data_IF_098359908768
#
_entry.id   IF_098359908768
#
_cell.length_a   1.000
_cell.length_b   1.000
_cell.length_c   1.000
_cell.angle_alpha   90.00
_cell.angle_beta   90.00
_cell.angle_gamma   90.00
#
_symmetry.space_group_name_H-M   'P 1'
#
loop_
_entity.id
_entity.type
_entity.pdbx_description
1 polymer ?
#
# COMPACT_ATOMS: atom_id res chain seq x y z
N UNK A 1 15.11 8.51 23.91
CA UNK A 1 14.25 8.87 25.03
C UNK A 1 13.47 7.72 25.96
N UNK A 2 12.67 7.45 27.03
CA UNK A 2 12.27 6.28 27.40
C UNK A 2 10.95 6.30 26.85
N UNK A 3 10.46 4.57 26.35
CA UNK A 3 9.48 3.90 25.43
C UNK A 3 7.98 4.71 26.43
N UNK A 4 8.53 5.16 26.94
CA UNK A 4 6.82 5.37 28.21
C UNK A 4 6.71 7.14 27.24
N UNK A 5 7.66 7.45 27.13
CA UNK A 5 7.71 9.48 26.91
C UNK A 5 7.12 9.09 25.41
N UNK A 6 7.35 8.14 24.88
CA UNK A 6 7.54 8.18 23.22
C UNK A 6 5.90 7.83 22.79
N UNK A 7 5.60 7.09 23.86
CA UNK A 7 3.70 6.00 23.68
C UNK A 7 3.38 7.51 24.39
N UNK A 8 3.51 8.27 25.68
CA UNK A 8 2.51 9.34 25.76
C UNK A 8 2.56 10.23 24.62
N UNK A 9 3.45 10.37 24.35
CA UNK A 9 3.65 11.60 23.01
C UNK A 9 3.25 11.67 22.11
N UNK A 10 2.71 10.37 21.35
CA UNK A 10 2.34 9.77 20.41
C UNK A 10 0.78 9.65 20.74
N UNK A 11 0.14 9.44 22.13
CA UNK A 11 -1.22 9.89 22.45
C UNK A 11 -1.59 10.90 22.39
N UNK A 12 -0.83 12.01 22.47
CA UNK A 12 -1.19 13.33 22.52
C UNK A 12 -1.37 14.13 21.29
N UNK A 13 -0.32 13.49 20.95
CA UNK A 13 -0.19 13.96 18.93
C UNK A 13 -1.36 13.40 18.33
N UNK A 14 -1.63 11.86 18.38
CA UNK A 14 -2.98 11.62 17.62
C UNK A 14 -4.25 12.20 18.35
N UNK A 15 -3.97 12.99 19.72
CA UNK A 15 -5.45 12.97 20.11
C UNK A 15 -5.66 14.57 19.84
N UNK A 16 -4.59 14.92 19.61
CA UNK A 16 -4.72 16.85 19.10
C UNK A 16 -5.36 16.84 17.52
N UNK A 17 -4.21 15.58 16.80
CA UNK A 17 -5.07 15.61 15.00
C UNK A 17 -6.71 15.39 15.10
N UNK A 18 -6.93 14.90 15.67
CA UNK A 18 -8.25 14.42 15.79
C UNK A 18 -9.24 15.70 16.17
N UNK A 19 -8.65 16.46 17.41
CA UNK A 19 -9.42 17.84 17.28
C UNK A 19 -8.88 18.98 16.80
N UNK A 20 -7.65 18.81 15.86
CA UNK A 20 -8.07 19.83 14.90
C UNK A 20 -8.51 18.88 13.62
N UNK A 21 -9.30 18.09 14.01
CA UNK A 21 -10.43 17.70 12.17
C UNK A 21 -9.58 16.55 11.00
N UNK A 22 -8.05 16.52 11.52
CA UNK A 22 -7.41 15.68 11.11
C UNK A 22 -7.59 14.19 11.07
N UNK A 23 -7.33 12.98 10.16
CA UNK A 23 -7.52 11.20 10.79
C UNK A 23 -6.42 11.00 11.12
N UNK A 24 -6.29 10.19 11.74
CA UNK A 24 -5.24 9.47 12.19
C UNK A 24 -5.06 7.68 11.43
N UNK A 25 -5.96 7.38 10.93
CA UNK A 25 -6.19 6.48 9.87
C UNK A 25 -7.00 6.80 8.80
N UNK A 26 -6.95 6.02 7.47
CA UNK A 26 -7.53 5.93 6.38
C UNK A 26 -8.82 4.88 7.09
N UNK A 27 -10.40 5.52 6.54
CA UNK A 27 -11.23 4.65 6.89
C UNK A 27 -11.52 3.01 6.33
N UNK A 28 -11.83 2.18 7.11
CA UNK A 28 -12.20 0.93 6.32
C UNK A 28 -13.22 0.73 5.24
N UNK A 29 -12.83 0.30 4.27
CA UNK A 29 -13.90 0.38 2.89
C UNK A 29 -15.10 -0.01 3.45
N UNK A 30 -15.17 -0.98 4.77
CA UNK A 30 -17.13 -1.63 5.06
C UNK A 30 -17.27 -0.66 6.09
N UNK A 31 -18.86 -0.18 6.64
CA UNK A 31 -19.09 0.12 7.82
C UNK A 31 -18.92 -1.45 8.68
N UNK A 32 -18.81 -2.42 8.34
CA UNK A 32 -18.78 -3.69 9.10
C UNK A 32 -17.40 -3.98 9.54
N UNK A 33 -16.69 -3.54 9.18
CA UNK A 33 -15.37 -3.80 9.51
C UNK A 33 -14.71 -2.62 10.89
N UNK A 34 -15.25 -2.03 11.11
CA UNK A 34 -15.42 -0.62 11.78
C UNK A 34 -14.65 -1.44 13.22
N UNK A 35 -15.53 -2.32 13.52
CA UNK A 35 -14.98 -2.37 15.07
C UNK A 35 -13.64 -3.69 15.16
N UNK A 36 -13.46 -4.16 13.79
CA UNK A 36 -12.42 -5.28 13.87
C UNK A 36 -11.46 -4.53 13.06
N UNK A 37 -11.36 -3.69 12.44
CA UNK A 37 -10.17 -3.03 11.20
C UNK A 37 -10.74 -1.35 11.46
N UNK A 38 -10.30 -0.71 12.14
CA UNK A 38 -10.49 0.71 12.25
C UNK A 38 -9.66 1.38 11.06
N UNK A 39 -9.15 0.93 10.12
CA UNK A 39 -8.30 1.22 8.85
C UNK A 39 -6.86 1.20 8.19
N UNK A 40 -6.40 1.87 7.65
CA UNK A 40 -5.11 1.38 7.14
C UNK A 40 -4.00 2.70 7.95
N UNK A 41 -3.72 1.98 9.10
CA UNK A 41 -2.40 3.15 10.19
C UNK A 41 -1.02 2.91 9.52
N UNK A 42 -0.38 3.95 9.96
CA UNK A 42 1.57 3.76 10.05
C UNK A 42 1.70 3.01 10.70
N UNK A 43 2.97 2.48 10.43
CA UNK A 43 3.79 1.46 11.25
C UNK A 43 2.85 0.10 11.66
N UNK A 44 1.80 -0.14 10.79
CA UNK A 44 1.14 -1.84 10.88
C UNK A 44 1.46 -2.42 10.16
N UNK A 45 1.32 -4.03 10.74
CA UNK A 45 1.59 -5.13 9.46
C UNK A 45 0.18 -5.50 9.23
N UNK A 46 -0.26 -5.79 8.10
CA UNK A 46 -1.42 -6.60 7.95
C UNK A 46 -0.99 -8.05 6.57
N UNK A 47 -2.16 -8.68 6.99
CA UNK A 47 -1.61 -10.47 6.93
C UNK A 47 -2.70 -11.07 6.35
N UNK A 48 -3.40 -10.64 5.39
CA UNK A 48 -4.45 -11.17 4.13
C UNK A 48 -4.17 -12.71 3.87
N UNK A 49 -4.70 -13.85 4.14
CA UNK A 49 -4.91 -15.28 4.48
C UNK A 49 -6.26 -15.45 3.54
N UNK A 50 -6.33 -15.98 2.50
CA UNK A 50 -7.53 -17.05 2.40
C UNK A 50 -6.75 -18.60 1.84
N UNK A 51 -7.94 -19.41 1.62
CA UNK A 51 -7.91 -21.01 0.55
C UNK A 51 -7.38 -19.80 -0.81
N UNK A 52 -7.04 -21.18 -2.16
CA UNK A 52 -6.72 -20.90 -3.08
C UNK A 52 -7.90 -20.67 -3.56
N UNK A 53 -8.17 -19.17 -4.51
CA UNK A 53 -9.16 -18.60 -5.39
C UNK A 53 -10.12 -17.78 -4.00
N UNK A 54 -9.79 -17.68 -3.13
CA UNK A 54 -10.94 -16.86 -1.89
C UNK A 54 -10.77 -15.62 -2.35
N UNK A 55 -9.74 -15.34 -3.09
CA UNK A 55 -9.90 -13.46 -3.75
C UNK A 55 -8.60 -12.79 -2.40
N UNK A 56 -7.98 -13.10 -1.85
CA UNK A 56 -6.97 -12.26 -1.53
C UNK A 56 -6.54 -11.18 -2.11
N UNK A 57 -6.23 -11.30 -3.51
CA UNK A 57 -6.01 -10.43 -4.21
C UNK A 57 -6.83 -9.37 -4.75
N UNK A 58 -7.82 -9.53 -4.59
CA UNK A 58 -8.94 -8.33 -4.81
C UNK A 58 -9.18 -7.97 -3.89
N UNK A 59 -9.47 -8.40 -2.57
CA UNK A 59 -9.65 -7.88 -1.14
C UNK A 59 -8.21 -6.64 -0.99
N UNK A 60 -7.29 -7.49 -1.05
CA UNK A 60 -6.44 -6.55 -0.75
C UNK A 60 -6.20 -5.28 -1.75
N UNK A 61 -6.57 -5.15 -2.52
CA UNK A 61 -6.44 -4.02 -3.84
C UNK A 61 -7.84 -3.16 -3.54
N UNK A 62 -8.74 -4.17 -2.83
CA UNK A 62 -9.90 -3.29 -3.09
C UNK A 62 -9.76 -2.31 -1.39
N UNK A 63 -9.22 -3.21 -0.51
CA UNK A 63 -8.88 -1.86 0.63
C UNK A 63 -7.77 -0.92 0.69
N UNK A 64 -6.72 -1.52 -0.09
CA UNK A 64 -5.53 -0.71 0.32
C UNK A 64 -5.11 0.18 -0.64
N UNK A 65 -6.21 -0.22 -2.00
CA UNK A 65 -5.91 0.64 -3.37
C UNK A 65 -7.29 1.24 -4.01
N UNK A 66 -8.13 0.31 -4.04
CA UNK A 66 -9.41 1.31 -4.67
C UNK A 66 -9.73 2.08 -3.56
N UNK A 67 -10.77 2.14 -2.53
CA UNK A 67 -11.40 2.46 -1.46
C UNK A 67 -10.27 3.98 -1.14
N UNK A 68 -8.85 3.29 -0.65
CA UNK A 68 -8.93 4.29 -0.08
C UNK A 68 -8.07 5.24 -0.79
N UNK A 69 -7.22 4.81 -1.86
CA UNK A 69 -7.06 5.97 -3.27
C UNK A 69 -8.63 7.03 -3.22
N UNK A 70 -9.57 6.05 -3.61
CA UNK A 70 -10.39 7.17 -4.00
C UNK A 70 -11.38 8.08 -2.23
N UNK A 71 -10.98 7.39 -1.62
CA UNK A 71 -10.73 8.43 -0.17
C UNK A 71 -10.24 9.69 -0.45
N UNK A 72 -8.61 9.09 -0.76
CA UNK A 72 -7.87 10.30 -0.80
C UNK A 72 -8.22 11.75 -1.72
N UNK A 73 -8.50 11.09 -2.65
CA UNK A 73 -9.18 11.52 -4.03
C UNK A 73 -10.31 12.54 -3.81
N UNK A 74 -11.29 11.95 -3.42
CA UNK A 74 -12.30 12.48 -3.25
C UNK A 74 -12.31 13.66 -1.64
N UNK A 75 -11.66 13.29 -0.69
CA UNK A 75 -11.53 14.02 0.42
C UNK A 75 -10.97 14.89 0.67
N UNK A 76 -9.90 15.09 -0.31
CA UNK A 76 -9.01 16.37 -0.33
C UNK A 76 -8.10 16.81 1.20
N UNK A 77 -7.91 14.88 1.52
CA UNK A 77 -7.50 15.05 3.10
C UNK A 77 -5.93 15.22 2.67
N UNK A 78 -5.57 15.81 3.68
CA UNK A 78 -3.76 15.82 3.91
C UNK A 78 -2.96 14.87 3.80
N UNK A 79 -3.47 13.55 3.26
CA UNK A 79 -2.64 12.30 3.41
C UNK A 79 -2.28 12.05 2.31
N UNK A 80 -0.86 12.26 2.26
CA UNK A 80 -0.31 11.52 0.52
C UNK A 80 -0.09 10.30 0.85
N UNK A 81 -1.02 9.70 0.18
CA UNK A 81 -1.08 8.43 0.14
C UNK A 81 -0.64 7.46 -1.32
N UNK A 82 0.67 6.61 -0.69
CA UNK A 82 1.23 5.90 -1.85
C UNK A 82 1.50 4.38 -1.68
N UNK A 83 1.15 3.80 -2.66
CA UNK A 83 1.08 2.14 -2.72
C UNK A 83 2.17 2.06 -3.52
N UNK A 84 3.33 0.89 -2.55
CA UNK A 84 4.68 0.02 -3.63
C UNK A 84 4.30 -0.96 -3.39
N UNK A 85 3.14 -1.37 -4.87
CA UNK A 85 2.92 -3.05 -5.03
C UNK A 85 4.00 -3.73 -5.79
N UNK A 86 3.91 -5.01 -4.86
CA UNK A 86 4.93 -6.11 -5.71
C UNK A 86 3.91 -7.20 -5.93
N UNK A 87 3.71 -7.21 -7.88
CA UNK A 87 2.50 -7.90 -8.18
C UNK A 87 3.17 -9.32 -8.56
N UNK A 88 3.90 -9.95 -7.65
CA UNK A 88 4.31 -11.57 -7.77
C UNK A 88 3.93 -12.81 -8.89
N UNK A 89 2.33 -12.09 -8.86
CA UNK A 89 1.26 -13.54 -9.60
C UNK A 89 0.55 -12.50 -10.92
N UNK A 90 0.52 -11.20 -11.29
CA UNK A 90 0.00 -10.56 -12.33
C UNK A 90 0.94 -9.71 -12.81
N UNK A 91 0.28 -9.02 -13.65
CA UNK A 91 1.29 -7.90 -14.45
C UNK A 91 0.33 -6.38 -13.99
N UNK A 92 1.08 -5.45 -13.90
CA UNK A 92 0.37 -3.97 -13.74
C UNK A 92 -0.71 -3.81 -14.81
N UNK A 93 -0.54 -4.16 -15.71
CA UNK A 93 -1.49 -3.67 -16.69
C UNK A 93 -3.27 -4.71 -16.12
N UNK A 94 -3.00 -6.30 -15.77
CA UNK A 94 -4.17 -6.45 -15.52
C UNK A 94 -4.60 -6.25 -13.73
N UNK A 95 -3.92 -5.34 -13.18
CA UNK A 95 -3.87 -4.04 -11.95
C UNK A 95 -5.15 -3.73 -12.38
N UNK A 96 -4.48 -2.43 -13.37
CA UNK A 96 -5.04 -1.20 -14.12
C UNK A 96 -6.62 -1.63 -14.65
N UNK A 97 -6.35 -2.92 -15.15
CA UNK A 97 -7.82 -2.94 -15.81
C UNK A 97 -8.94 -3.55 -15.23
N UNK A 98 -8.28 -4.27 -13.54
CA UNK A 98 -9.39 -4.54 -12.91
C UNK A 98 -10.06 -3.31 -11.55
N UNK A 99 -8.68 -2.86 -11.58
CA UNK A 99 -9.26 -1.12 -11.03
C UNK A 99 -10.44 -0.31 -12.07
N UNK A 100 -9.90 0.10 -13.24
CA UNK A 100 -10.78 0.14 -14.15
C UNK A 100 -12.29 -0.05 -14.16
N UNK A 101 -12.52 -1.27 -14.39
CA UNK A 101 -13.50 -2.63 -14.26
C UNK A 101 -14.40 -2.16 -13.23
N UNK A 102 -13.91 -1.31 -11.75
CA UNK A 102 -14.25 -1.68 -10.67
C UNK A 102 -15.35 -0.28 -10.73
N UNK A 103 -13.61 1.34 -11.20
CA UNK A 103 -14.14 2.28 -11.49
C UNK A 103 -15.13 2.16 -11.98
N UNK A 104 -15.59 1.47 -13.19
CA UNK A 104 -16.70 1.87 -14.00
C UNK A 104 -18.16 1.38 -13.08
N UNK A 105 -18.03 0.23 -11.98
CA UNK A 105 -19.08 -0.27 -11.57
C UNK A 105 -19.55 1.26 -10.35
N UNK A 106 -17.88 1.90 -9.82
CA UNK A 106 -18.72 2.68 -8.34
C UNK A 106 -19.25 3.95 -9.05
N UNK A 107 -18.44 4.47 -9.99
CA UNK A 107 -18.98 5.56 -11.08
C UNK A 107 -20.46 5.91 -11.17
N UNK A 108 -20.77 4.65 -11.40
CA UNK A 108 -22.09 4.20 -12.33
C UNK A 108 -23.28 3.93 -11.14
N UNK A 109 -22.52 3.64 -9.78
CA UNK A 109 -23.79 3.26 -8.88
C UNK A 109 -24.03 2.11 -8.95
N UNK A 110 -23.13 1.14 -9.59
CA UNK A 110 -23.63 -0.38 -10.00
C UNK A 110 -24.14 -0.94 -11.11
N UNK A 111 -24.27 0.34 -11.65
CA UNK A 111 -24.99 0.35 -13.35
C UNK A 111 -24.65 -0.47 -14.27
N UNK A 112 -23.17 -0.03 -14.59
CA UNK A 112 -22.35 -0.61 -15.39
C UNK A 112 -21.42 -1.84 -15.12
N UNK A 113 -21.33 -3.25 -15.55
CA UNK A 113 -20.53 -4.52 -15.04
C UNK A 113 -20.01 -4.80 -16.04
N UNK A 114 -19.00 -4.46 -15.85
CA UNK A 114 -18.28 -4.92 -16.86
C UNK A 114 -16.77 -6.16 -16.16
N UNK A 115 -16.33 -7.22 -17.08
CA UNK A 115 -15.30 -7.92 -16.35
C UNK A 115 -14.11 -7.42 -17.12
N UNK A 116 -12.56 -7.27 -16.37
CA UNK A 116 -12.12 -7.16 -16.87
C UNK A 116 -11.25 -8.01 -18.37
N UNK A 117 -11.86 -8.97 -18.07
CA UNK A 117 -11.77 -9.81 -19.83
C UNK A 117 -12.55 -9.11 -21.09
N UNK A 118 -13.83 -8.50 -20.54
CA UNK A 118 -14.96 -8.26 -21.41
C UNK A 118 -14.37 -6.75 -21.62
N UNK A 119 -13.63 -6.07 -20.82
CA UNK A 119 -13.07 -4.71 -21.00
C UNK A 119 -12.07 -4.85 -21.88
N UNK A 120 -10.95 -5.62 -21.88
CA UNK A 120 -10.01 -6.08 -23.34
C UNK A 120 -10.67 -6.82 -24.53
N UNK A 121 -11.93 -6.72 -24.79
CA UNK A 121 -12.14 -7.36 -25.94
C UNK A 121 -11.98 -8.65 -26.31
N UNK A 122 -12.25 -9.14 -25.33
CA UNK A 122 -11.39 -11.06 -25.71
C UNK A 122 -12.31 -11.57 -26.91
N UNK A 123 -13.56 -11.42 -26.59
CA UNK A 123 -14.19 -12.64 -27.51
C UNK A 123 -15.59 -11.40 -28.27
N UNK A 124 -15.61 -10.25 -28.24
CA UNK A 124 -16.59 -9.65 -28.41
C UNK A 124 -16.20 -7.76 -27.85
N UNK A 125 -16.13 -7.36 -28.79
CA UNK A 125 -15.63 -5.76 -29.00
C UNK A 125 -16.58 -5.07 -27.58
N UNK A 126 -15.62 -3.87 -27.10
CA UNK A 126 -16.43 -3.33 -26.03
C UNK A 126 -16.99 -2.48 -26.25
N UNK A 127 -18.33 -2.12 -25.47
CA UNK A 127 -19.19 -1.28 -26.03
C UNK A 127 -18.77 0.59 -26.37
N UNK A 128 -19.26 1.37 -27.60
CA UNK A 128 -18.62 2.60 -27.38
C UNK A 128 -19.24 3.39 -25.96
N UNK A 129 -20.11 2.91 -25.28
CA UNK A 129 -20.81 3.81 -24.51
C UNK A 129 -19.41 3.42 -22.91
N UNK A 130 -19.18 2.54 -23.12
CA UNK A 130 -18.27 1.79 -21.86
C UNK A 130 -16.56 2.88 -22.14
N UNK A 131 -16.10 3.15 -23.86
CA UNK A 131 -15.22 3.58 -24.29
C UNK A 131 -15.46 5.20 -23.73
N UNK A 132 -16.51 5.47 -24.11
CA UNK A 132 -16.70 7.31 -24.09
C UNK A 132 -16.96 7.54 -22.59
N UNK A 133 -17.33 6.55 -21.55
CA UNK A 133 -16.76 6.38 -20.38
C UNK A 133 -15.66 6.76 -19.70
N UNK A 134 -14.82 5.85 -20.29
CA UNK A 134 -13.19 5.87 -20.33
C UNK A 134 -12.58 6.80 -20.76
N UNK A 135 -13.05 7.50 -21.85
CA UNK A 135 -12.43 8.28 -21.91
C UNK A 135 -12.74 10.01 -21.52
N UNK A 136 -14.05 10.17 -20.59
CA UNK A 136 -14.41 10.75 -19.66
C UNK A 136 -13.20 11.63 -18.81
N UNK A 137 -13.29 12.63 -19.27
CA UNK A 137 -12.71 13.55 -18.33
C UNK A 137 -11.82 13.21 -16.65
N UNK A 138 -13.56 13.33 -16.03
CA UNK A 138 -13.43 12.57 -14.96
C UNK A 138 -12.91 11.25 -14.66
N UNK A 139 -12.93 10.32 -15.55
CA UNK A 139 -12.32 9.22 -15.35
C UNK A 139 -10.92 9.12 -15.60
N UNK A 140 -10.26 9.25 -16.63
CA UNK A 140 -8.83 9.87 -17.11
C UNK A 140 -8.49 10.16 -16.24
N UNK A 141 -8.82 11.30 -14.95
CA UNK A 141 -8.19 12.33 -13.96
C UNK A 141 -7.93 11.07 -12.93
N UNK A 142 -9.23 9.88 -12.96
CA UNK A 142 -9.00 9.25 -11.41
C UNK A 142 -8.18 8.50 -12.28
N UNK A 143 -7.72 7.51 -13.03
CA UNK A 143 -6.54 6.86 -13.81
C UNK A 143 -5.41 7.36 -13.59
N UNK A 144 -4.99 8.37 -13.99
CA UNK A 144 -3.58 9.50 -13.62
C UNK A 144 -3.55 9.83 -12.69
N UNK A 145 -4.50 9.81 -11.21
CA UNK A 145 -3.98 9.92 -9.99
C UNK A 145 -3.57 8.50 -9.29
N UNK A 146 -4.40 7.39 -10.10
CA UNK A 146 -3.96 5.62 -9.32
C UNK A 146 -2.21 6.11 -10.28
N UNK A 147 -2.22 6.05 -11.50
CA UNK A 147 -0.90 5.83 -11.88
C UNK A 147 0.18 6.50 -10.89
N UNK A 148 -0.50 8.39 -10.65
CA UNK A 148 0.60 8.89 -9.29
C UNK A 148 0.72 8.06 -8.17
N UNK A 149 0.22 7.52 -7.68
CA UNK A 149 0.24 7.25 -6.66
C UNK A 149 -0.04 5.41 -6.22
N UNK A 150 0.62 4.71 -7.57
CA UNK A 150 0.69 3.44 -7.41
C UNK A 150 1.72 2.94 -8.12
N UNK A 151 2.89 2.69 -7.27
CA UNK A 151 4.06 2.35 -7.77
C UNK A 151 4.01 0.86 -8.12
N UNK A 152 4.31 0.30 -9.42
CA UNK A 152 5.10 -1.40 -9.40
C UNK A 152 6.60 -1.55 -9.61
N UNK A 153 7.15 -1.69 -8.62
CA UNK A 153 9.00 -2.35 -8.89
C UNK A 153 8.57 -3.51 -9.62
N UNK A 154 9.64 -3.22 -10.90
CA UNK A 154 9.74 -4.58 -11.99
C UNK A 154 11.04 -5.35 -11.62
N UNK A 155 11.77 -4.80 -10.46
CA UNK A 155 13.12 -5.64 -10.51
C UNK A 155 13.52 -6.28 -8.91
N UNK A 156 12.55 -6.37 -8.10
CA UNK A 156 12.73 -6.97 -6.79
C UNK A 156 11.99 -8.00 -6.42
N UNK A 157 12.10 -9.34 -7.12
CA UNK A 157 11.53 -10.35 -7.33
C UNK A 157 11.59 -11.28 -5.91
N UNK A 158 12.99 -11.09 -5.01
CA UNK A 158 13.20 -11.42 -3.77
C UNK A 158 13.12 -10.39 -3.10
N UNK A 159 13.27 -11.20 -1.23
CA UNK A 159 13.52 -10.33 -0.54
C UNK A 159 14.52 -9.31 -0.42
N UNK A 160 15.54 -9.67 -0.63
CA UNK A 160 16.61 -8.41 -0.50
C UNK A 160 15.91 -7.09 -1.60
N UNK A 161 16.02 -7.79 -2.54
CA UNK A 161 15.78 -6.92 -4.07
C UNK A 161 14.06 -5.93 -3.44
N UNK A 162 13.32 -6.39 -2.64
CA UNK A 162 12.20 -5.58 -2.36
C UNK A 162 12.26 -4.93 -0.96
N UNK A 163 13.25 -4.97 0.28
CA UNK A 163 13.66 -4.45 0.95
C UNK A 163 14.67 -3.55 0.50
N UNK A 164 15.63 -3.65 -0.85
CA UNK A 164 16.45 -2.33 -1.35
C UNK A 164 15.63 -1.64 -1.51
N UNK A 165 14.57 -1.95 -2.58
CA UNK A 165 13.58 -1.06 -3.20
C UNK A 165 12.89 -0.23 -1.86
N UNK A 166 12.65 -0.79 -0.93
CA UNK A 166 12.00 0.02 0.00
C UNK A 166 12.77 0.91 1.13
N UNK A 167 13.95 0.61 1.19
CA UNK A 167 14.72 1.12 1.89
C UNK A 167 15.08 2.42 1.00
N UNK A 168 15.94 2.55 0.01
CA UNK A 168 15.93 3.74 -1.66
C UNK A 168 15.00 4.32 -1.36
N UNK A 169 13.76 4.04 -1.38
CA UNK A 169 12.36 4.62 -1.22
C UNK A 169 12.36 5.61 -0.13
N UNK A 170 12.41 5.13 0.90
CA UNK A 170 12.26 6.03 2.42
C UNK A 170 13.68 6.21 2.40
N UNK A 171 14.57 6.78 1.97
CA UNK A 171 15.93 7.69 1.47
C UNK A 171 15.56 8.67 1.08
N UNK A 172 14.98 8.17 -0.45
CA UNK A 172 14.87 9.49 -1.13
C UNK A 172 13.57 10.39 -0.79
N UNK A 173 12.54 9.64 0.23
CA UNK A 173 11.51 10.80 0.55
C UNK A 173 11.80 10.76 2.08
N UNK A 174 12.56 10.49 2.65
CA UNK A 174 13.03 11.11 4.28
C UNK A 174 14.43 10.88 4.92
N UNK A 175 14.57 11.07 6.30
CA UNK A 175 15.91 10.90 6.77
C UNK A 175 15.70 9.81 8.10
N UNK A 176 16.78 8.85 7.54
CA UNK A 176 16.68 7.96 8.58
C UNK A 176 17.97 8.41 9.69
N UNK A 177 17.26 8.47 10.74
CA UNK A 177 18.23 8.49 11.88
C UNK A 177 19.03 7.62 12.88
N UNK A 178 20.51 7.74 12.87
CA UNK A 178 21.00 6.54 13.90
C UNK A 178 21.46 6.75 15.29
N UNK A 179 21.51 5.73 15.95
CA UNK A 179 21.88 5.92 17.21
C UNK A 179 22.87 4.84 17.39
N UNK A 180 24.28 5.39 18.43
CA UNK A 180 24.71 4.03 18.68
C UNK A 180 23.93 3.09 19.90
N UNK A 181 24.08 2.48 19.00
CA UNK A 181 23.58 0.50 20.48
C UNK A 181 25.00 -0.11 20.94
N UNK A 182 24.75 -0.50 21.34
CA UNK A 182 25.72 -1.45 22.27
C UNK A 182 25.48 -2.93 21.85
N UNK A 183 26.06 -3.56 21.39
CA UNK A 183 26.28 -4.94 21.55
C UNK A 183 27.58 -5.84 21.78
N UNK A 184 26.93 -7.54 22.06
CA UNK A 184 28.11 -7.78 22.74
C UNK A 184 28.53 -8.91 21.65
N UNK A 185 29.98 -8.99 21.30
CA UNK A 185 30.78 -9.66 20.11
C UNK A 185 30.67 -11.38 20.30
N UNK A 186 31.21 -12.32 19.71
CA UNK A 186 31.13 -13.42 19.84
C UNK A 186 32.17 -13.67 21.05
N UNK A 187 33.00 -12.93 21.41
CA UNK A 187 33.74 -12.62 22.69
C UNK A 187 33.34 -12.73 23.72
N UNK A 188 32.54 -11.95 23.78
CA UNK A 188 31.81 -11.69 25.05
C UNK A 188 31.74 -9.87 25.13
N UNK A 189 32.95 -9.29 24.52
CA UNK A 189 33.58 -7.80 24.42
C UNK A 189 31.93 -6.29 24.25
N UNK A 190 32.00 -6.04 24.88
CA UNK A 190 31.09 -4.41 24.30
C UNK A 190 31.57 -4.07 23.12
N UNK A 191 30.91 -3.72 22.10
CA UNK A 191 31.08 -2.96 21.14
C UNK A 191 29.78 -1.84 20.64
N UNK A 192 30.14 -0.66 20.25
CA UNK A 192 29.16 -0.04 19.91
C UNK A 192 29.11 -0.29 18.26
N UNK A 193 27.88 -0.15 17.32
CA UNK A 193 27.54 0.24 16.28
C UNK A 193 26.36 1.20 16.22
N UNK A 194 26.11 1.48 15.21
CA UNK A 194 25.07 2.93 14.29
C UNK A 194 23.91 1.24 14.41
N UNK A 195 23.32 1.95 15.28
CA UNK A 195 21.26 0.86 14.86
C UNK A 195 20.25 2.24 14.64
N UNK A 196 19.45 1.36 14.00
CA UNK A 196 18.01 2.43 13.62
C UNK A 196 17.45 3.06 14.96
N UNK A 197 17.56 4.18 14.53
CA UNK A 197 16.84 5.12 16.08
C UNK A 197 14.96 5.46 15.07
N UNK A 198 14.95 6.07 14.22
CA UNK A 198 13.90 6.55 13.75
C UNK A 198 13.71 7.07 12.30
N UNK A 199 12.30 6.54 11.52
CA UNK A 199 12.83 7.32 10.18
C UNK A 199 11.88 9.08 10.44
N UNK A 200 12.68 10.10 9.48
CA UNK A 200 11.65 11.02 9.56
C UNK A 200 11.10 11.50 8.21
N UNK A 201 10.17 11.08 8.18
CA UNK A 201 9.67 11.39 6.54
C UNK A 201 9.96 13.09 6.18
N UNK A 202 10.02 13.21 4.75
CA UNK A 202 10.26 14.95 4.38
C UNK A 202 8.48 15.62 4.02
N UNK A 203 7.52 14.75 4.09
CA UNK A 203 6.18 15.12 4.24
C UNK A 203 5.52 14.23 5.96
N UNK A 204 4.96 14.76 6.84
CA UNK A 204 4.58 13.66 7.40
C UNK A 204 3.50 13.80 7.31
N UNK A 205 2.87 14.02 6.31
CA UNK A 205 0.97 13.28 6.20
C UNK A 205 1.60 11.97 4.99
N UNK A 206 2.74 11.70 4.78
CA UNK A 206 2.85 10.75 4.17
C UNK A 206 2.50 9.38 4.70
N UNK A 207 1.46 8.41 3.74
CA UNK A 207 1.38 7.29 4.24
C UNK A 207 2.09 6.23 2.69
N UNK A 208 2.94 5.59 3.21
CA UNK A 208 2.86 4.72 2.57
C UNK A 208 2.61 3.31 2.77
N UNK A 209 1.91 2.47 1.34
CA UNK A 209 1.65 0.83 2.43
C UNK A 209 2.48 0.16 0.98
N UNK A 210 3.24 -0.50 1.46
CA UNK A 210 4.01 -1.68 1.03
C UNK A 210 2.86 -3.31 0.90
N UNK A 211 2.93 -3.92 -0.33
CA UNK A 211 1.73 -4.61 -0.55
C UNK A 211 2.68 -5.64 -1.54
N UNK A 212 2.76 -6.77 -1.43
CA UNK A 212 3.43 -8.00 -1.50
C UNK A 212 2.15 -9.12 -1.97
N UNK A 213 2.42 -9.38 -2.93
CA UNK A 213 1.60 -10.22 -3.47
C UNK A 213 1.48 -11.00 -4.86
N UNK A 214 2.09 -12.68 -4.54
CA UNK A 214 1.86 -13.08 -3.10
C UNK A 214 3.55 -13.55 -2.60
N UNK A 215 3.35 -13.41 -1.16
CA UNK A 215 4.73 -14.04 -0.54
C UNK A 215 5.44 -15.84 -0.77
N UNK A 216 3.94 -16.46 -1.16
CA UNK A 216 4.73 -17.38 -1.58
C UNK A 216 5.25 -18.00 -3.30
N UNK A 217 5.35 -16.80 -3.73
CA UNK A 217 5.92 -16.31 -5.10
C UNK A 217 7.26 -15.79 -4.93
N UNK A 218 7.68 -15.35 -3.77
CA UNK A 218 8.59 -14.36 -3.73
C UNK A 218 10.27 -15.65 -4.16
N UNK A 219 11.27 -14.83 -5.14
CA UNK A 219 12.38 -15.50 -5.36
C UNK A 219 12.77 -15.94 -4.43
N UNK A 220 13.64 -17.23 -3.83
CA UNK A 220 14.57 -17.62 -3.28
C UNK A 220 15.65 -16.79 -3.06
N UNK A 221 16.28 -16.28 -2.32
CA UNK A 221 17.65 -15.66 -2.04
C UNK A 221 18.87 -16.82 -2.43
N UNK A 222 19.48 -16.04 -3.84
CA UNK A 222 20.50 -17.31 -4.29
C UNK A 222 22.06 -17.60 -3.08
N UNK A 223 21.83 -18.90 -2.99
CA UNK A 223 22.75 -19.71 -2.00
C UNK A 223 22.31 -19.53 -0.92
N UNK A 224 20.71 -19.48 -0.35
CA UNK A 224 19.74 -20.50 0.90
C UNK A 224 19.22 -21.71 -0.41
N UNK A 225 19.52 -22.39 -0.07
CA UNK A 225 18.75 -24.20 -0.76
C UNK A 225 17.96 -24.11 1.11
N UNK A 226 17.12 -23.50 0.83
CA UNK A 226 15.41 -24.02 1.85
C UNK A 226 14.92 -25.35 0.93
N UNK A 227 15.75 -26.63 2.13
CA UNK A 227 15.66 -27.97 1.96
C UNK A 227 14.87 -27.93 2.90
N UNK A 228 13.28 -27.88 2.29
CA UNK A 228 12.01 -28.26 3.67
C UNK A 228 12.28 -29.70 4.23
#
# INVERSE_FOLDING_TARGET
MSLINDVISNITDRRQRLIEGKINCLPPPFERFKDDFIGVEKACYYTVTSFTKGGKSQFTSFVFIYKTLMYCYYSKSDINYTVIYFPLEETPARIMERFMSWLLFDLTNGKTRISPRDLRSTNKPCSQEILDMINSDEFQDILKYFEDHVIFPTEAPNPTGIYKYCKQYAEEHGKVQLKEGKYKDELGYTRTRQVFDKYIPDDPNAVVVVIIDTINLIDTERGLNLKA
#
